data_IF_216031916375
#
_entry.id   IF_216031916375
#
_cell.length_a   1.000
_cell.length_b   1.000
_cell.length_c   1.000
_cell.angle_alpha   90.00
_cell.angle_beta   90.00
_cell.angle_gamma   90.00
#
_symmetry.space_group_name_H-M   'P 1'
#
loop_
_entity.id
_entity.type
_entity.pdbx_description
1 polymer ?
#
# COMPACT_ATOMS: atom_id res chain seq x y z
N UNK A 1 28.85 -12.52 16.30
CA UNK A 1 27.58 -12.19 15.64
C UNK A 1 26.58 -11.82 16.33
N UNK A 2 26.31 -12.63 17.19
CA UNK A 2 24.83 -12.85 18.31
C UNK A 2 24.27 -10.90 18.84
N UNK A 3 25.12 -10.00 18.93
CA UNK A 3 25.08 -8.70 18.80
C UNK A 3 24.36 -7.94 17.84
N UNK A 4 24.80 -8.31 16.36
CA UNK A 4 24.12 -7.73 15.46
C UNK A 4 22.56 -8.02 15.07
N UNK A 5 22.53 -9.49 14.82
CA UNK A 5 21.04 -9.82 15.17
C UNK A 5 20.26 -9.76 16.20
N UNK A 6 20.58 -9.34 17.60
CA UNK A 6 19.98 -8.42 18.72
C UNK A 6 19.40 -7.15 18.22
N UNK A 7 20.75 -6.68 17.40
CA UNK A 7 20.25 -4.83 17.24
C UNK A 7 19.65 -4.80 16.09
N UNK A 8 19.69 -6.18 14.77
CA UNK A 8 18.29 -5.85 14.15
C UNK A 8 17.25 -6.02 14.39
N UNK A 9 16.80 -6.96 15.44
CA UNK A 9 15.48 -7.37 16.03
C UNK A 9 14.83 -6.05 16.51
N UNK A 10 16.41 -5.51 17.41
CA UNK A 10 15.14 -4.18 18.16
C UNK A 10 15.18 -3.33 17.31
N UNK A 11 15.93 -3.10 15.79
CA UNK A 11 15.36 -2.55 14.97
C UNK A 11 14.20 -2.48 14.19
N UNK A 12 14.11 -3.27 14.12
CA UNK A 12 12.80 -4.35 13.77
C UNK A 12 11.29 -3.81 14.67
N UNK A 13 11.59 -4.31 15.73
CA UNK A 13 10.64 -3.52 16.59
C UNK A 13 10.08 -1.77 16.81
N UNK A 14 11.42 -1.30 16.96
CA UNK A 14 11.43 0.16 16.97
C UNK A 14 10.66 0.30 15.89
N UNK A 15 10.43 -0.07 14.31
CA UNK A 15 9.95 -0.08 13.26
C UNK A 15 8.56 0.05 13.36
N UNK A 16 8.16 -1.20 14.05
CA UNK A 16 7.09 -1.49 14.12
C UNK A 16 5.99 -0.78 15.08
N UNK A 17 6.59 -0.44 16.37
CA UNK A 17 6.22 0.37 17.44
C UNK A 17 6.01 1.77 16.58
N UNK A 18 6.97 2.39 15.51
CA UNK A 18 6.61 3.53 15.11
C UNK A 18 5.51 3.84 13.91
N UNK A 19 5.28 2.69 13.16
CA UNK A 19 4.23 2.03 12.21
C UNK A 19 3.30 2.39 13.20
N UNK A 20 2.97 1.63 14.10
CA UNK A 20 1.52 2.20 15.43
C UNK A 20 1.40 3.22 15.60
N UNK A 21 2.68 3.79 15.69
CA UNK A 21 2.47 5.35 16.41
C UNK A 21 1.62 6.32 15.12
N UNK A 22 2.54 5.81 14.02
CA UNK A 22 2.10 6.63 13.18
C UNK A 22 0.21 6.42 12.54
N UNK A 23 -0.25 5.03 12.69
CA UNK A 23 -1.91 4.30 12.68
C UNK A 23 -2.27 5.28 14.19
N UNK A 24 -1.75 5.27 15.06
CA UNK A 24 -2.92 6.04 15.61
C UNK A 24 -2.51 7.19 15.59
N UNK A 25 -1.80 8.29 15.14
CA UNK A 25 -2.10 9.46 14.90
C UNK A 25 -2.64 9.97 13.79
N UNK A 26 -2.58 9.06 12.43
CA UNK A 26 -3.78 8.68 11.68
C UNK A 26 -5.22 8.88 12.42
N UNK A 27 -5.00 7.89 13.24
CA UNK A 27 -6.68 7.73 13.90
C UNK A 27 -6.82 8.45 14.31
N UNK A 28 -5.66 9.53 15.39
CA UNK A 28 -6.36 10.69 15.87
C UNK A 28 -6.97 12.08 15.50
N UNK A 29 -6.21 12.21 14.06
CA UNK A 29 -6.63 12.90 13.16
C UNK A 29 -8.08 13.07 12.32
N UNK A 30 -8.76 11.35 12.19
CA UNK A 30 -10.24 11.50 12.81
C UNK A 30 -11.02 11.30 13.32
N UNK A 31 -10.71 12.30 14.56
CA UNK A 31 -11.62 12.22 15.88
C UNK A 31 -12.77 11.51 15.63
N UNK A 32 -12.34 10.45 16.68
CA UNK A 32 -13.81 9.82 17.55
C UNK A 32 -15.16 9.26 17.04
N UNK A 33 -14.64 7.58 17.25
CA UNK A 33 -15.48 7.17 17.87
C UNK A 33 -15.67 6.98 18.75
N UNK A 34 -16.84 7.22 19.78
CA UNK A 34 -17.00 7.05 20.91
C UNK A 34 -17.45 5.01 20.98
N UNK A 35 -17.35 4.66 20.51
CA UNK A 35 -17.05 2.86 20.87
C UNK A 35 -16.09 2.67 20.31
N UNK A 36 -15.53 1.44 21.54
CA UNK A 36 -14.81 0.41 21.44
C UNK A 36 -15.00 -0.52 20.41
N UNK A 37 -15.64 -0.44 20.34
CA UNK A 37 -15.86 -1.93 19.10
C UNK A 37 -15.63 -1.35 17.79
N UNK A 38 -16.17 -0.06 17.11
CA UNK A 38 -15.76 0.80 16.16
C UNK A 38 -13.92 1.05 16.22
N UNK A 39 -13.62 1.33 17.36
CA UNK A 39 -11.71 1.39 17.43
C UNK A 39 -11.13 0.11 16.95
N UNK A 40 -11.41 -1.08 17.94
CA UNK A 40 -11.20 -2.50 17.51
C UNK A 40 -11.23 -2.70 16.06
N UNK A 41 -12.34 -2.54 15.23
CA UNK A 41 -12.53 -2.58 13.99
C UNK A 41 -11.66 -1.60 12.72
N UNK A 42 -11.28 -0.51 13.20
CA UNK A 42 -10.89 0.51 12.69
C UNK A 42 -9.06 0.20 12.67
N UNK A 43 -9.22 0.05 13.42
CA UNK A 43 -7.26 -1.01 14.20
C UNK A 43 -6.69 -2.11 13.14
N UNK A 44 -8.11 -2.69 13.08
CA UNK A 44 -7.66 -3.81 12.12
C UNK A 44 -8.00 -3.94 10.96
N UNK A 45 -8.37 -3.01 9.95
CA UNK A 45 -8.39 -2.31 8.82
C UNK A 45 -7.08 -1.76 9.12
N UNK A 46 -7.00 -1.00 9.39
CA UNK A 46 -5.47 -0.38 9.39
C UNK A 46 -3.68 -1.42 9.39
N UNK A 47 -4.17 -2.39 9.93
CA UNK A 47 -3.52 -3.69 10.39
C UNK A 47 -3.28 -4.16 9.15
N UNK A 48 -4.29 -4.14 7.97
CA UNK A 48 -4.45 -5.04 6.92
C UNK A 48 -3.86 -4.14 6.29
N UNK A 49 -3.85 -2.53 6.01
CA UNK A 49 -3.20 -1.59 5.13
C UNK A 49 -2.22 -1.58 5.22
N UNK A 50 -1.76 -1.78 6.37
CA UNK A 50 -0.37 -2.02 6.44
C UNK A 50 0.71 -3.36 5.79
N UNK A 51 0.06 -4.38 5.99
CA UNK A 51 0.48 -5.60 5.27
C UNK A 51 0.27 -5.10 3.63
N UNK A 52 -0.69 -4.78 3.47
CA UNK A 52 -0.62 -4.40 1.78
C UNK A 52 0.61 -3.62 1.01
N UNK A 53 0.24 -2.53 2.31
CA UNK A 53 1.87 -1.34 1.83
C UNK A 53 2.80 -2.16 1.71
N UNK A 54 3.49 -2.71 2.75
CA UNK A 54 4.74 -3.36 2.95
C UNK A 54 4.84 -4.52 1.49
N UNK A 55 3.47 -5.04 1.55
CA UNK A 55 3.57 -5.98 0.16
C UNK A 55 3.98 -5.62 -1.15
N UNK A 56 3.84 -4.22 -1.17
CA UNK A 56 3.76 -3.32 -2.24
C UNK A 56 4.77 -2.72 -2.33
N UNK A 57 5.47 -2.24 -1.59
CA UNK A 57 6.92 -2.13 -1.24
C UNK A 57 7.70 -2.95 -1.52
N UNK A 58 7.09 -4.34 -0.98
CA UNK A 58 8.70 -5.09 -1.09
C UNK A 58 8.25 -5.41 -3.16
N UNK A 59 7.06 -5.61 -3.69
CA UNK A 59 7.15 -5.79 -5.10
C UNK A 59 8.12 -4.34 -5.51
N UNK A 60 7.94 -3.03 -5.35
CA UNK A 60 8.44 -2.03 -5.84
C UNK A 60 10.68 -1.89 -5.67
N UNK A 61 10.35 -2.33 -4.59
CA UNK A 61 11.79 -2.57 -3.94
C UNK A 61 12.82 -2.70 -5.19
N UNK A 62 13.91 -2.50 -5.59
CA UNK A 62 14.58 -2.68 -6.65
C UNK A 62 14.35 -2.52 -7.96
N UNK A 63 12.91 -1.96 -8.02
CA UNK A 63 12.39 -1.50 -9.44
C UNK A 63 12.56 -0.21 -10.13
N UNK A 64 12.80 0.05 -11.49
CA UNK A 64 12.73 1.43 -11.92
C UNK A 64 11.97 2.54 -11.45
N UNK A 65 10.85 2.35 -10.38
CA UNK A 65 9.77 3.19 -10.07
C UNK A 65 10.14 3.06 -8.55
N UNK A 66 11.08 2.46 -8.10
CA UNK A 66 11.28 2.61 -6.89
C UNK A 66 11.34 4.25 -6.14
N UNK A 67 12.14 4.80 -7.10
CA UNK A 67 12.23 6.42 -6.63
C UNK A 67 11.95 7.32 -7.28
N UNK A 68 11.06 6.52 -8.10
CA UNK A 68 10.28 7.44 -9.47
C UNK A 68 8.91 8.57 -8.77
N UNK A 69 8.41 7.19 -8.27
CA UNK A 69 6.99 6.81 -7.87
C UNK A 69 6.86 7.49 -5.97
N UNK A 70 6.05 7.62 -5.17
CA UNK A 70 6.09 7.48 -3.71
C UNK A 70 4.63 6.06 -3.87
N UNK A 71 4.64 5.42 -2.86
CA UNK A 71 3.58 3.90 -2.91
C UNK A 71 2.47 5.09 -2.82
N UNK A 72 2.08 6.29 -2.68
CA UNK A 72 0.46 7.01 -2.59
C UNK A 72 0.39 7.01 -4.03
N UNK A 73 1.45 7.52 -4.68
CA UNK A 73 1.23 8.25 -6.31
C UNK A 73 0.71 6.72 -7.23
N UNK A 74 1.59 5.48 -6.49
CA UNK A 74 1.30 4.14 -7.31
C UNK A 74 -0.15 3.50 -7.21
N UNK A 75 -0.78 3.79 -5.89
CA UNK A 75 -2.11 3.71 -5.42
C UNK A 75 -2.93 4.02 -6.41
N UNK A 76 -2.65 5.47 -6.52
CA UNK A 76 -3.85 6.47 -7.30
C UNK A 76 -3.71 5.92 -8.46
N UNK A 77 -2.64 6.19 -9.25
CA UNK A 77 -2.41 5.63 -10.65
C UNK A 77 -3.19 4.19 -11.01
N UNK A 78 -3.41 3.11 -10.24
CA UNK A 78 -3.54 2.06 -10.00
C UNK A 78 -5.38 2.07 -10.00
N UNK A 79 -5.53 2.86 -9.13
CA UNK A 79 -7.01 3.07 -8.42
C UNK A 79 -8.04 4.11 -10.13
N UNK A 80 -6.86 4.89 -10.61
CA UNK A 80 -7.20 5.81 -11.44
C UNK A 80 -7.68 4.74 -13.32
N UNK A 81 -7.53 3.83 -12.86
CA UNK A 81 -7.56 2.42 -14.40
C UNK A 81 -8.98 2.07 -14.39
N UNK A 82 -9.77 2.39 -15.59
CA UNK A 82 -11.19 2.00 -15.73
C UNK A 82 -11.54 1.03 -17.00
N UNK A 83 -12.47 -0.03 -16.50
CA UNK A 83 -12.89 -0.58 -17.94
C UNK A 83 -14.22 0.25 -18.06
N UNK A 84 -14.35 -0.32 -19.43
CA UNK A 84 -15.91 0.15 -20.39
C UNK A 84 -16.16 -1.30 -20.50
N UNK A 85 -17.42 -1.25 -19.39
CA UNK A 85 -18.15 -2.30 -19.93
C UNK A 85 -19.09 -2.33 -20.45
N UNK A 86 -19.38 -3.22 -21.70
CA UNK A 86 -20.48 -3.18 -22.59
C UNK A 86 -21.13 -4.38 -22.46
N UNK A 87 -22.21 -4.88 -23.08
CA UNK A 87 -23.15 -5.84 -22.69
C UNK A 87 -22.22 -7.23 -23.26
N UNK A 88 -21.38 -6.96 -24.44
CA UNK A 88 -20.76 -8.01 -24.78
C UNK A 88 -19.29 -8.33 -25.02
N UNK A 89 -18.84 -7.26 -24.42
CA UNK A 89 -17.05 -7.14 -24.45
C UNK A 89 -16.89 -5.74 -23.00
N UNK A 90 -15.79 -6.11 -22.39
CA UNK A 90 -15.05 -5.62 -21.62
C UNK A 90 -13.39 -5.06 -21.93
N UNK A 91 -13.09 -3.56 -22.17
CA UNK A 91 -12.33 -2.96 -22.57
C UNK A 91 -11.54 -2.01 -21.60
N UNK A 92 -9.99 -1.93 -21.40
CA UNK A 92 -9.50 -1.40 -20.87
C UNK A 92 -9.87 -0.24 -21.21
N UNK A 93 -9.97 0.95 -20.48
CA UNK A 93 -10.00 2.63 -21.09
C UNK A 93 -8.68 3.03 -21.32
N UNK A 94 -8.01 3.83 -22.50
CA UNK A 94 -6.86 4.37 -22.70
C UNK A 94 -5.89 4.31 -21.30
N UNK A 95 -5.26 4.01 -21.46
CA UNK A 95 -3.79 4.17 -19.84
C UNK A 95 -2.88 5.22 -20.31
N UNK A 96 -2.92 5.91 -19.11
CA UNK A 96 -1.54 7.15 -19.40
C UNK A 96 -0.10 6.16 -19.34
N UNK A 97 0.88 6.78 -19.45
CA UNK A 97 2.15 6.14 -20.06
C UNK A 97 2.29 5.93 -18.46
N UNK A 98 2.68 6.46 -16.82
CA UNK A 98 2.91 6.10 -15.90
C UNK A 98 2.12 5.02 -15.84
N UNK A 99 0.73 4.70 -15.43
CA UNK A 99 0.21 3.70 -15.66
C UNK A 99 0.34 2.08 -16.50
N UNK A 100 0.95 2.60 -17.72
CA UNK A 100 1.59 0.93 -18.50
C UNK A 100 2.89 1.18 -17.81
N UNK A 101 3.92 2.19 -17.60
CA UNK A 101 5.35 2.08 -16.58
C UNK A 101 5.28 1.08 -15.35
N UNK A 102 4.19 1.80 -14.76
CA UNK A 102 4.01 0.63 -12.93
C UNK A 102 3.47 -0.58 -13.43
N UNK A 103 2.50 -0.80 -14.54
CA UNK A 103 1.99 -1.95 -14.30
C UNK A 103 3.22 -2.86 -15.03
N UNK A 104 3.97 -2.57 -15.93
CA UNK A 104 5.26 -3.18 -16.56
C UNK A 104 6.46 -3.75 -15.73
N UNK A 105 6.85 -2.71 -14.90
CA UNK A 105 7.80 -2.98 -13.46
C UNK A 105 6.91 -3.71 -12.68
N UNK A 106 6.15 -3.74 -12.34
CA UNK A 106 5.24 -4.63 -10.95
C UNK A 106 4.33 -6.07 -11.91
N UNK A 107 5.23 -6.18 -12.85
CA UNK A 107 4.34 -7.12 -13.90
C UNK A 107 3.02 -7.60 -13.62
N UNK A 108 2.20 -6.48 -13.76
CA UNK A 108 0.65 -6.97 -13.76
C UNK A 108 0.18 -6.64 -15.25
N UNK A 109 -0.57 -7.94 -15.43
CA UNK A 109 -1.23 -8.06 -16.64
C UNK A 109 -2.89 -7.80 -16.14
N UNK A 110 -3.21 -7.26 -16.98
CA UNK A 110 -4.66 -6.51 -17.06
C UNK A 110 -5.36 -7.41 -18.00
N UNK A 111 -6.40 -8.53 -17.66
CA UNK A 111 -7.31 -9.36 -18.18
C UNK A 111 -7.83 -8.44 -19.05
N UNK A 112 -8.16 -8.63 -20.41
CA UNK A 112 -9.31 -8.07 -21.15
C UNK A 112 -10.74 -9.41 -21.00
#
# INVERSE_FOLDING_TARGET
>A
NCGIQVLELYRGKELLEQAGKDLIALEDSYRLSQDPQAVKGKAFVMFISLILRSALRNKVKGTRIEHKYSLQEIIEELDDIKFLITKDSKVIHPMSEEQREILAELKIKLDD
#
